data_IF_205264843517
#
_entry.id   IF_205264843517
#
_cell.length_a   1.000
_cell.length_b   1.000
_cell.length_c   1.000
_cell.angle_alpha   90.00
_cell.angle_beta   90.00
_cell.angle_gamma   90.00
#
_symmetry.space_group_name_H-M   'P 1'
#
loop_
_entity.id
_entity.type
_entity.pdbx_description
1 polymer ?
#
# COMPACT_ATOMS: atom_id res chain seq x y z
N UNK A 1 -95.16 7.24 59.30
CA UNK A 1 -93.63 6.65 59.64
C UNK A 1 -93.67 4.88 59.28
N UNK A 2 -92.83 5.23 57.60
CA UNK A 2 -92.71 3.48 57.25
C UNK A 2 -91.77 2.52 58.11
N UNK A 3 -92.27 1.87 58.63
CA UNK A 3 -91.90 0.60 59.53
C UNK A 3 -90.64 -0.30 58.20
N UNK A 4 -91.01 -0.21 57.35
CA UNK A 4 -89.68 -0.65 56.14
C UNK A 4 -88.55 0.50 56.23
N UNK A 5 -88.22 1.22 56.65
CA UNK A 5 -87.00 2.15 56.23
C UNK A 5 -85.93 1.60 58.01
N UNK A 6 -86.53 1.51 58.60
CA UNK A 6 -86.03 1.13 60.14
C UNK A 6 -84.96 0.33 60.30
N UNK A 7 -85.36 -0.96 59.51
CA UNK A 7 -84.80 -2.54 59.43
C UNK A 7 -83.32 -2.01 58.53
N UNK A 8 -83.51 -1.03 57.36
CA UNK A 8 -82.64 -0.86 56.41
C UNK A 8 -81.13 0.44 56.81
N UNK A 9 -81.89 0.73 57.88
CA UNK A 9 -81.13 2.21 58.49
C UNK A 9 -80.14 1.64 59.61
N UNK A 10 -80.84 0.14 60.42
CA UNK A 10 -80.04 -0.67 61.24
C UNK A 10 -78.73 -1.27 60.53
N UNK A 11 -79.24 -1.65 58.97
CA UNK A 11 -78.00 -2.64 58.48
C UNK A 11 -77.52 -2.03 58.00
N UNK A 12 -77.40 -0.02 58.01
CA UNK A 12 -76.39 0.59 57.17
C UNK A 12 -75.72 1.49 58.52
N UNK A 13 -75.72 1.02 59.86
CA UNK A 13 -75.30 1.32 61.05
C UNK A 13 -74.74 -0.21 61.37
N UNK A 14 -74.58 -1.02 60.92
CA UNK A 14 -74.06 -2.21 61.59
C UNK A 14 -73.12 -2.27 60.40
N UNK A 15 -73.50 -1.88 59.04
CA UNK A 15 -72.37 -2.01 57.92
C UNK A 15 -71.04 -1.25 57.90
N UNK A 16 -71.69 0.27 59.05
CA UNK A 16 -70.86 1.19 58.84
C UNK A 16 -69.83 0.71 60.12
N UNK A 17 -70.13 0.15 61.38
CA UNK A 17 -69.54 -0.56 62.41
C UNK A 17 -68.69 -1.36 61.87
N UNK A 18 -68.84 -2.36 60.73
CA UNK A 18 -68.08 -3.66 60.49
C UNK A 18 -66.99 -2.88 59.44
N UNK A 19 -67.45 -1.87 58.81
CA UNK A 19 -66.47 -0.94 57.94
C UNK A 19 -65.48 -0.56 58.55
N UNK A 20 -65.76 0.43 59.86
CA UNK A 20 -64.99 1.51 60.48
C UNK A 20 -63.17 0.74 61.09
N UNK A 21 -63.34 -0.53 61.10
CA UNK A 21 -61.52 -1.51 61.37
C UNK A 21 -61.45 -1.56 59.98
N UNK A 22 -61.50 -1.42 58.93
CA UNK A 22 -61.19 -1.85 57.50
C UNK A 22 -60.79 -0.07 57.02
N UNK A 23 -61.96 0.65 57.27
CA UNK A 23 -61.28 2.25 57.15
C UNK A 23 -60.12 2.29 57.77
N UNK A 24 -59.91 2.23 59.09
CA UNK A 24 -58.47 2.34 59.80
C UNK A 24 -57.48 1.68 59.65
N UNK A 25 -57.61 0.32 59.14
CA UNK A 25 -56.56 -0.19 57.90
C UNK A 25 -56.23 0.13 56.76
N UNK A 26 -57.33 1.06 56.07
CA UNK A 26 -56.83 2.17 55.39
C UNK A 26 -56.15 3.05 55.34
N UNK A 27 -56.66 3.68 55.98
CA UNK A 27 -55.92 5.25 56.73
C UNK A 27 -54.44 4.99 57.09
N UNK A 28 -54.27 3.59 57.62
CA UNK A 28 -53.00 3.48 58.90
C UNK A 28 -52.03 2.62 58.05
N UNK A 29 -52.67 1.75 57.41
CA UNK A 29 -51.52 1.08 56.86
C UNK A 29 -51.28 0.79 55.02
N UNK A 30 -52.70 1.05 54.41
CA UNK A 30 -52.45 1.31 52.88
C UNK A 30 -52.05 2.57 52.81
N UNK A 31 -52.18 3.42 53.17
CA UNK A 31 -51.48 5.10 53.13
C UNK A 31 -50.08 5.07 53.25
N UNK A 32 -49.66 4.41 53.85
CA UNK A 32 -47.54 4.14 53.76
C UNK A 32 -47.23 3.65 52.65
N UNK A 33 -48.09 2.48 51.78
CA UNK A 33 -48.19 2.21 50.32
C UNK A 33 -47.61 2.99 49.37
N UNK A 34 -47.09 2.95 48.52
CA UNK A 34 -47.36 4.23 47.12
C UNK A 34 -48.27 2.94 46.40
N UNK A 35 -49.43 4.82 45.82
CA UNK A 35 -50.25 4.89 45.31
C UNK A 35 -51.00 3.53 44.23
N UNK A 36 -50.04 3.36 43.84
CA UNK A 36 -49.22 2.65 42.07
C UNK A 36 -48.76 1.47 42.60
N UNK A 37 -48.23 1.01 43.72
CA UNK A 37 -48.36 -0.70 44.35
C UNK A 37 -49.09 -1.43 43.67
N UNK A 38 -48.91 -2.59 43.32
CA UNK A 38 -50.01 -3.24 42.56
C UNK A 38 -50.98 -4.42 43.93
N UNK A 39 -50.45 -4.23 45.09
CA UNK A 39 -51.37 -4.68 45.78
C UNK A 39 -52.24 -3.54 46.93
N UNK A 40 -52.07 -2.11 46.83
CA UNK A 40 -52.91 -1.40 47.10
C UNK A 40 -53.63 -1.39 46.05
N UNK A 41 -53.89 -1.22 44.70
CA UNK A 41 -54.72 -0.91 43.70
C UNK A 41 -55.67 -2.55 43.79
N UNK A 42 -54.61 -3.34 44.28
CA UNK A 42 -56.07 -4.49 44.20
C UNK A 42 -56.93 -4.47 45.92
N UNK A 43 -56.26 -4.02 46.83
CA UNK A 43 -57.15 -3.73 48.07
C UNK A 43 -58.14 -2.95 47.82
N UNK A 44 -57.73 -1.34 47.40
CA UNK A 44 -58.76 -0.31 47.01
C UNK A 44 -59.92 -0.72 45.79
N UNK A 45 -59.41 -1.79 44.68
CA UNK A 45 -60.93 -2.04 44.01
C UNK A 45 -61.75 -3.06 44.59
N UNK A 46 -61.08 -4.14 45.46
CA UNK A 46 -62.04 -5.19 45.90
C UNK A 46 -62.73 -4.28 47.15
N UNK A 47 -62.51 -3.29 48.03
CA UNK A 47 -62.92 -2.31 48.76
C UNK A 47 -63.88 -1.74 48.20
N UNK A 48 -63.48 -0.87 46.70
CA UNK A 48 -64.65 -0.22 45.76
C UNK A 48 -65.87 -1.18 45.74
N UNK A 49 -65.45 -2.25 45.08
CA UNK A 49 -66.30 -3.18 44.58
C UNK A 49 -67.31 -3.60 45.47
N UNK A 50 -66.90 -4.01 46.81
CA UNK A 50 -68.10 -3.98 47.75
C UNK A 50 -68.65 -3.04 48.74
N UNK A 51 -68.16 -1.69 48.51
CA UNK A 51 -68.97 -0.56 48.73
C UNK A 51 -70.05 -0.14 47.97
N UNK A 52 -69.65 -0.19 46.63
CA UNK A 52 -70.54 -0.02 45.38
C UNK A 52 -71.28 -0.93 45.64
N UNK A 53 -71.54 -2.29 45.82
CA UNK A 53 -72.62 -3.39 45.92
C UNK A 53 -73.43 -3.32 47.05
N UNK A 54 -72.52 -3.47 48.03
CA UNK A 54 -73.42 -3.27 49.39
C UNK A 54 -74.14 -1.41 49.03
N UNK A 55 -73.41 -0.66 48.60
CA UNK A 55 -74.17 0.56 48.34
C UNK A 55 -75.55 0.24 48.13
N UNK A 56 -75.56 -0.32 46.55
CA UNK A 56 -76.88 -0.39 45.90
C UNK A 56 -77.78 -1.54 46.67
N UNK A 57 -77.64 -2.96 47.24
CA UNK A 57 -77.95 -3.44 48.50
C UNK A 57 -79.05 -2.55 49.62
N UNK A 58 -78.18 -1.45 50.00
CA UNK A 58 -78.82 -0.90 51.37
C UNK A 58 -79.50 0.71 50.70
N UNK A 59 -79.54 0.67 49.61
CA UNK A 59 -80.22 2.02 48.71
C UNK A 59 -79.25 3.62 49.23
N UNK A 60 -78.12 3.23 49.51
CA UNK A 60 -77.24 4.28 49.70
C UNK A 60 -76.31 4.77 49.02
N UNK A 61 -76.90 5.90 48.02
CA UNK A 61 -76.04 6.62 47.14
C UNK A 61 -74.71 7.14 46.63
N UNK A 62 -74.67 7.46 47.70
CA UNK A 62 -72.99 8.07 49.06
C UNK A 62 -72.45 6.78 48.97
N UNK A 63 -72.52 5.59 49.55
CA UNK A 63 -71.67 4.42 49.19
C UNK A 63 -71.15 3.90 47.92
N UNK A 64 -72.10 3.77 46.75
CA UNK A 64 -72.02 3.52 45.63
C UNK A 64 -71.45 4.47 44.96
N UNK A 65 -71.18 5.82 44.80
CA UNK A 65 -70.56 7.00 44.08
C UNK A 65 -69.05 6.83 44.52
N UNK A 66 -68.64 6.67 46.36
CA UNK A 66 -67.11 6.42 47.00
C UNK A 66 -66.42 5.18 46.11
N UNK A 67 -67.73 4.09 46.38
CA UNK A 67 -66.83 2.69 45.49
C UNK A 67 -66.18 2.35 43.93
N UNK A 68 -67.67 3.53 43.32
CA UNK A 68 -67.24 3.35 41.53
C UNK A 68 -66.28 4.31 41.27
N UNK A 69 -65.87 5.07 42.48
CA UNK A 69 -64.40 6.48 42.24
C UNK A 69 -63.45 5.87 43.02
N UNK A 70 -63.38 4.85 44.02
CA UNK A 70 -62.09 3.91 44.11
C UNK A 70 -62.06 2.91 43.29
N UNK A 71 -62.41 2.17 42.61
CA UNK A 71 -62.55 1.21 41.32
C UNK A 71 -62.16 2.18 40.11
N UNK A 72 -62.55 3.03 40.00
CA UNK A 72 -62.18 3.62 38.73
C UNK A 72 -60.64 4.29 38.98
N UNK A 73 -60.20 5.16 40.12
CA UNK A 73 -59.04 5.42 40.23
C UNK A 73 -57.65 4.42 40.42
N UNK A 74 -58.47 2.84 41.10
CA UNK A 74 -57.23 2.15 41.06
C UNK A 74 -57.23 1.40 39.48
N UNK A 75 -57.87 1.41 39.17
CA UNK A 75 -58.19 0.59 37.42
C UNK A 75 -57.19 1.73 36.67
N UNK A 76 -57.34 3.40 36.65
CA UNK A 76 -56.53 4.02 36.04
C UNK A 76 -55.40 4.30 36.80
N UNK A 77 -54.58 4.08 37.82
CA UNK A 77 -53.37 3.99 38.16
C UNK A 77 -52.66 2.63 38.08
N UNK A 78 -53.78 2.11 38.18
CA UNK A 78 -52.84 0.22 37.74
C UNK A 78 -52.84 0.62 35.96
N UNK A 79 -53.80 0.88 35.22
CA UNK A 79 -52.77 1.22 33.22
C UNK A 79 -52.03 2.05 33.38
N UNK A 80 -51.72 3.22 34.45
CA UNK A 80 -50.48 3.75 33.90
C UNK A 80 -49.62 3.57 34.69
N UNK A 81 -49.01 2.75 35.85
CA UNK A 81 -48.21 2.20 36.13
C UNK A 81 -47.67 0.55 35.20
N UNK A 82 -48.66 0.20 34.60
CA UNK A 82 -48.37 -0.90 33.34
C UNK A 82 -47.76 -0.21 32.30
N UNK A 83 -48.15 1.19 31.64
CA UNK A 83 -47.94 1.41 30.69
C UNK A 83 -46.16 1.82 31.01
N UNK A 84 -46.34 2.76 32.41
CA UNK A 84 -44.87 3.22 32.44
C UNK A 84 -43.15 2.47 32.68
N UNK A 85 -43.90 0.80 33.10
CA UNK A 85 -43.21 -0.36 33.44
C UNK A 85 -43.11 -0.60 31.71
N UNK A 86 -43.72 -0.23 30.86
CA UNK A 86 -43.60 -1.25 29.67
C UNK A 86 -42.70 0.06 28.79
N UNK A 87 -43.10 1.14 29.13
CA UNK A 87 -42.34 2.30 28.76
C UNK A 87 -40.56 2.77 29.22
N UNK A 88 -40.48 2.15 30.21
CA UNK A 88 -38.57 2.15 31.05
C UNK A 88 -38.39 0.87 30.18
N UNK A 89 -38.84 -0.43 30.45
CA UNK A 89 -38.55 -1.57 29.75
C UNK A 89 -38.09 -1.11 28.12
N UNK A 90 -38.79 -0.77 27.67
CA UNK A 90 -38.65 -0.28 26.02
C UNK A 90 -37.70 0.64 25.98
N UNK A 91 -37.47 1.89 26.69
CA UNK A 91 -36.32 2.81 26.63
C UNK A 91 -35.02 1.94 26.93
N UNK A 92 -35.09 1.17 28.34
CA UNK A 92 -33.98 0.33 28.43
C UNK A 92 -33.56 -0.68 27.04
N UNK A 93 -34.25 -1.33 26.78
CA UNK A 93 -34.00 -2.02 25.47
C UNK A 93 -33.86 -1.49 24.38
N UNK A 94 -34.46 -0.34 23.82
CA UNK A 94 -33.58 0.86 23.14
C UNK A 94 -32.14 1.24 22.89
N UNK A 95 -31.90 1.74 24.29
CA UNK A 95 -30.36 1.78 25.12
C UNK A 95 -29.58 1.28 24.46
N UNK A 96 -29.86 -0.72 24.88
CA UNK A 96 -28.94 -1.06 24.94
C UNK A 96 -28.86 -1.56 23.47
N UNK A 97 -29.57 -1.51 22.56
CA UNK A 97 -29.65 -1.36 21.19
C UNK A 97 -28.46 -0.63 20.21
N UNK A 98 -29.09 0.64 21.07
CA UNK A 98 -28.16 2.39 20.56
C UNK A 98 -26.72 1.36 20.55
N UNK A 99 -26.46 1.40 21.91
CA UNK A 99 -24.68 1.34 22.89
C UNK A 99 -24.60 0.25 21.85
N UNK A 100 -25.21 -1.04 21.82
CA UNK A 100 -24.34 -1.95 20.61
C UNK A 100 -24.12 -1.76 19.33
N UNK A 101 -24.88 -0.74 18.73
CA UNK A 101 -24.91 -0.29 17.20
C UNK A 101 -24.03 0.38 16.96
N UNK A 102 -23.91 1.51 18.50
CA UNK A 102 -22.56 2.58 18.14
C UNK A 102 -21.47 1.33 18.85
N UNK A 103 -21.24 1.27 19.61
CA UNK A 103 -19.72 -0.07 19.49
C UNK A 103 -19.30 -1.05 18.68
N UNK A 104 -20.49 -1.46 17.54
CA UNK A 104 -20.46 -2.29 16.80
C UNK A 104 -19.49 -1.32 15.31
N UNK A 105 -20.50 -0.12 15.09
CA UNK A 105 -19.60 0.81 14.11
C UNK A 105 -18.59 1.43 14.21
N UNK A 106 -18.12 1.54 15.86
CA UNK A 106 -16.61 1.80 16.60
C UNK A 106 -15.85 0.90 15.80
N UNK A 107 -15.75 -0.42 16.45
CA UNK A 107 -15.04 -1.51 15.80
C UNK A 107 -15.27 -1.55 14.77
N UNK A 108 -16.02 -1.50 13.75
CA UNK A 108 -15.98 -1.62 12.19
C UNK A 108 -15.04 -0.71 11.90
N UNK A 109 -15.18 0.69 11.94
CA UNK A 109 -14.17 2.05 12.01
C UNK A 109 -12.95 1.92 12.37
N UNK A 110 -12.31 1.55 13.52
CA UNK A 110 -11.68 0.83 14.08
C UNK A 110 -10.46 -0.16 13.07
N UNK A 111 -10.74 -1.18 12.85
CA UNK A 111 -10.82 -2.13 11.73
C UNK A 111 -10.34 -1.99 10.32
N UNK A 112 -11.46 -0.86 9.74
CA UNK A 112 -11.24 -0.16 8.34
C UNK A 112 -9.50 0.55 8.31
N UNK A 113 -9.42 1.46 9.85
CA UNK A 113 -8.86 2.05 9.67
C UNK A 113 -7.51 1.86 9.59
N UNK A 114 -7.57 0.67 10.66
CA UNK A 114 -6.17 -0.33 10.71
C UNK A 114 -6.11 -0.99 9.41
N UNK A 115 -7.14 -1.39 8.68
CA UNK A 115 -6.63 -2.48 7.64
C UNK A 115 -5.94 -1.51 5.91
N UNK A 116 -6.67 -0.27 6.12
CA UNK A 116 -6.25 0.89 5.45
C UNK A 116 -4.65 1.16 5.36
N UNK A 117 -4.18 1.32 6.79
CA UNK A 117 -3.01 1.77 7.41
C UNK A 117 -2.30 0.50 7.02
N UNK A 118 -2.68 -0.67 7.33
CA UNK A 118 -1.91 -1.70 6.56
C UNK A 118 -1.32 -1.81 5.16
N UNK A 119 -2.60 -1.51 4.35
CA UNK A 119 -2.62 -1.96 2.58
C UNK A 119 -1.16 -0.38 2.39
N UNK A 120 -1.12 0.96 3.43
CA UNK A 120 -0.98 1.82 3.04
C UNK A 120 0.80 1.70 2.99
N UNK A 121 0.80 1.06 4.46
CA UNK A 121 2.24 0.53 4.53
C UNK A 121 2.77 -0.65 3.89
N UNK A 122 2.08 -1.72 3.54
CA UNK A 122 2.60 -2.54 2.80
C UNK A 122 2.65 -1.62 0.89
N UNK A 123 2.44 -1.00 0.57
CA UNK A 123 2.29 -0.44 -0.51
C UNK A 123 3.74 1.23 -0.67
N UNK A 124 3.76 1.27 0.62
CA UNK A 124 5.17 1.60 0.69
C UNK A 124 6.23 1.59 0.83
N UNK A 125 6.28 -0.04 1.25
CA UNK A 125 7.15 -1.03 0.99
C UNK A 125 7.27 -1.19 -0.02
N UNK A 126 6.65 -1.70 -0.95
CA UNK A 126 6.44 -2.31 -2.17
C UNK A 126 7.11 -1.55 -3.07
N UNK A 127 6.90 0.36 -3.37
CA UNK A 127 7.09 1.03 -4.10
C UNK A 127 8.28 1.26 -3.54
N UNK A 128 8.97 1.31 -2.73
CA UNK A 128 10.74 1.43 -2.13
C UNK A 128 11.27 0.02 -2.41
N UNK A 129 10.72 -1.21 -2.55
CA UNK A 129 11.40 -2.33 -3.10
C UNK A 129 11.53 -2.34 -4.23
N UNK A 130 10.55 -1.80 -5.07
CA UNK A 130 10.94 -1.50 -6.29
C UNK A 130 11.45 -0.23 -7.14
N UNK A 131 11.60 0.51 -5.99
CA UNK A 131 12.66 2.09 -6.32
C UNK A 131 14.25 1.10 -6.27
N UNK A 132 14.71 0.43 -5.31
CA UNK A 132 15.89 -0.02 -4.75
C UNK A 132 16.31 -1.16 -6.10
N UNK A 133 15.43 -2.00 -6.55
CA UNK A 133 15.57 -2.95 -7.44
C UNK A 133 15.47 -1.95 -9.15
N UNK A 134 14.86 -0.98 -9.23
CA UNK A 134 15.26 -0.26 -10.51
C UNK A 134 16.56 0.63 -10.37
N UNK A 135 17.19 0.82 -9.30
CA UNK A 135 18.34 1.61 -8.81
C UNK A 135 19.67 0.22 -9.35
N UNK A 136 19.38 -0.75 -9.24
CA UNK A 136 20.37 -1.52 -8.43
C UNK A 136 20.75 -2.30 -10.61
N UNK A 137 19.28 -2.58 -10.68
CA UNK A 137 18.79 -2.64 -12.08
C UNK A 137 19.71 -2.02 -13.38
N UNK A 138 19.09 -0.68 -13.24
CA UNK A 138 20.07 0.73 -13.87
C UNK A 138 22.07 0.87 -13.30
N UNK A 139 21.95 0.42 -12.22
CA UNK A 139 23.49 0.86 -11.70
C UNK A 139 24.31 -0.59 -12.73
N UNK A 140 23.38 -2.13 -12.93
CA UNK A 140 24.17 -3.17 -13.50
C UNK A 140 24.45 -2.69 -14.97
N UNK A 141 22.86 -2.21 -15.40
CA UNK A 141 22.73 -2.17 -16.75
C UNK A 141 23.97 -1.07 -17.19
N UNK A 142 24.05 -0.17 -16.33
CA UNK A 142 25.31 0.90 -16.68
C UNK A 142 26.83 0.14 -16.57
N UNK A 143 26.93 -0.66 -15.43
CA UNK A 143 28.47 -1.60 -15.27
C UNK A 143 28.22 -2.12 -16.67
N UNK A 144 27.37 -3.07 -17.22
CA UNK A 144 27.63 -3.81 -18.16
C UNK A 144 28.20 -2.99 -19.66
N UNK A 145 26.94 -1.76 -19.46
CA UNK A 145 27.32 -0.86 -20.64
C UNK A 145 28.97 -0.68 -20.65
N UNK A 146 29.44 -0.12 -19.87
CA UNK A 146 31.04 0.78 -19.40
C UNK A 146 31.72 -0.44 -20.12
N UNK A 147 31.62 -1.73 -19.11
CA UNK A 147 32.75 -3.36 -19.40
C UNK A 147 32.22 -2.88 -21.13
N UNK A 148 31.47 -3.66 -21.62
CA UNK A 148 31.23 -3.52 -23.26
C UNK A 148 31.92 -2.57 -24.08
N UNK A 149 31.57 -1.22 -23.73
CA UNK A 149 32.48 0.15 -24.39
C UNK A 149 33.67 0.14 -24.06
N UNK A 150 34.29 -0.31 -23.00
CA UNK A 150 36.18 -0.65 -22.77
C UNK A 150 36.17 -2.25 -23.42
N UNK A 151 35.75 -3.07 -23.44
CA UNK A 151 36.12 -4.15 -24.49
C UNK A 151 36.26 -3.89 -25.85
N UNK A 152 35.31 -3.00 -26.17
CA UNK A 152 35.56 -2.77 -27.87
C UNK A 152 36.31 -1.49 -27.98
N UNK A 153 36.76 -0.23 -27.24
CA UNK A 153 37.98 0.17 -27.21
C UNK A 153 39.29 -0.77 -27.28
N UNK A 154 39.62 -1.48 -26.60
CA UNK A 154 40.47 -2.21 -26.21
C UNK A 154 40.49 -3.35 -27.41
N UNK A 155 39.33 -3.75 -28.11
CA UNK A 155 39.62 -4.33 -29.73
C UNK A 155 39.97 -3.22 -30.62
N UNK A 156 39.37 -2.40 -30.70
CA UNK A 156 39.96 -1.21 -31.71
C UNK A 156 41.56 -0.80 -31.73
N UNK A 157 41.87 -1.00 -30.38
CA UNK A 157 43.35 -0.09 -30.28
C UNK A 157 44.11 -1.24 -30.90
N UNK A 158 43.93 -2.36 -30.48
CA UNK A 158 44.58 -3.47 -30.64
C UNK A 158 44.82 -4.31 -32.04
N UNK A 159 43.40 -3.50 -33.16
CA UNK A 159 43.33 -3.64 -34.27
C UNK A 159 44.04 -2.55 -35.34
N UNK A 160 44.15 -1.22 -34.61
CA UNK A 160 44.91 0.12 -35.50
C UNK A 160 46.52 -0.31 -34.71
N UNK A 161 47.04 -0.92 -33.58
CA UNK A 161 48.26 -1.31 -33.38
C UNK A 161 48.93 -2.47 -34.16
N UNK A 162 48.03 -3.66 -34.65
CA UNK A 162 48.61 -4.66 -35.29
C UNK A 162 48.76 -3.89 -36.99
N UNK A 163 47.41 -3.38 -37.62
CA UNK A 163 46.89 -2.81 -38.40
C UNK A 163 48.87 -1.92 -38.80
N UNK A 164 49.19 -0.75 -37.48
CA UNK A 164 50.60 0.45 -37.75
C UNK A 164 52.11 -1.25 -37.51
N UNK A 165 51.70 -2.16 -36.70
CA UNK A 165 52.80 -3.25 -36.86
C UNK A 165 53.40 -3.37 -38.91
N UNK A 166 52.08 -4.07 -38.89
CA UNK A 166 51.55 -4.00 -40.86
C UNK A 166 52.64 -3.41 -41.48
N UNK A 167 51.95 -2.20 -41.42
CA UNK A 167 52.66 -1.30 -42.52
C UNK A 167 54.25 -1.05 -42.29
N UNK A 168 54.84 -0.77 -40.91
CA UNK A 168 55.84 -1.03 -40.15
C UNK A 168 57.02 -2.03 -41.17
N UNK A 169 56.12 -3.03 -40.91
CA UNK A 169 57.26 -4.48 -41.60
C UNK A 169 57.20 -4.32 -43.04
N UNK A 170 55.57 -3.53 -43.63
CA UNK A 170 55.87 -3.47 -44.75
C UNK A 170 56.55 -2.43 -45.19
N UNK A 171 56.66 -1.38 -45.12
CA UNK A 171 57.65 0.19 -45.27
C UNK A 171 58.93 -0.56 -45.00
N UNK A 172 59.78 -0.92 -44.17
CA UNK A 172 60.91 -1.85 -44.11
C UNK A 172 61.16 -2.98 -44.88
N UNK A 173 59.96 -3.67 -45.12
CA UNK A 173 60.82 -4.02 -46.39
C UNK A 173 60.57 -4.11 -48.13
N UNK A 174 60.01 -2.79 -47.82
CA UNK A 174 60.11 -2.02 -49.27
C UNK A 174 61.64 -0.95 -49.49
N UNK A 175 61.78 -0.78 -48.38
CA UNK A 175 63.18 0.06 -47.67
C UNK A 175 64.28 -0.97 -47.89
N UNK A 176 64.31 -2.29 -47.68
CA UNK A 176 65.18 -3.47 -47.72
C UNK A 176 65.23 -3.71 -49.65
N UNK A 177 64.09 -3.59 -49.99
CA UNK A 177 63.98 -3.94 -51.53
C UNK A 177 64.88 -2.80 -52.30
N UNK A 178 64.58 -1.84 -51.93
CA UNK A 178 65.03 -0.49 -52.48
C UNK A 178 66.88 -0.32 -52.61
N UNK A 179 67.05 -0.31 -51.16
CA UNK A 179 68.57 -0.85 -50.66
C UNK A 179 69.33 -1.81 -51.80
N UNK A 180 68.57 -2.96 -51.87
CA UNK A 180 69.02 -3.93 -52.64
C UNK A 180 69.16 -3.50 -53.89
N UNK A 181 68.61 -3.21 -54.32
CA UNK A 181 67.80 -2.83 -56.17
C UNK A 181 69.36 -1.80 -56.46
N UNK A 182 69.72 -0.80 -55.10
CA UNK A 182 70.37 0.27 -55.40
C UNK A 182 71.88 -0.36 -55.72
N UNK A 183 72.19 -0.86 -54.25
CA UNK A 183 73.64 -1.92 -54.35
C UNK A 183 73.93 -2.69 -55.79
N UNK A 184 72.98 -3.33 -56.04
CA UNK A 184 72.88 -4.57 -57.16
C UNK A 184 73.38 -3.19 -58.57
N UNK A 185 72.84 -2.03 -58.79
CA UNK A 185 72.75 -0.75 -59.51
C UNK A 185 74.63 -0.49 -59.66
N UNK A 186 74.74 -0.45 -58.02
CA UNK A 186 76.24 0.32 -57.89
C UNK A 186 77.15 -1.08 -58.56
N UNK A 187 76.88 -2.34 -57.90
CA UNK A 187 77.99 -2.90 -58.64
C UNK A 187 77.67 -3.07 -60.34
N UNK A 188 76.69 -3.39 -60.95
CA UNK A 188 76.89 -3.08 -62.15
C UNK A 188 77.53 -1.79 -62.98
N UNK A 189 77.43 -0.51 -61.62
CA UNK A 189 78.38 0.23 -62.51
C UNK A 189 79.71 0.14 -62.46
N UNK A 190 79.88 -0.44 -61.27
CA UNK A 190 81.54 -0.75 -60.96
C UNK A 190 82.18 -1.68 -61.86
N UNK A 191 81.39 -3.15 -62.35
CA UNK A 191 81.36 -3.78 -63.57
C UNK A 191 81.81 -3.42 -64.42
N UNK A 192 80.92 -2.00 -65.04
CA UNK A 192 80.88 -1.48 -66.06
C UNK A 192 82.45 -0.32 -66.56
N UNK A 193 82.95 -0.17 -65.37
CA UNK A 193 83.72 0.80 -64.88
C UNK A 193 84.96 -0.01 -65.16
N UNK A 194 85.19 -1.27 -64.87
CA UNK A 194 86.12 -2.03 -64.91
C UNK A 194 86.45 -2.20 -66.77
N UNK A 195 85.37 -2.54 -67.22
CA UNK A 195 85.27 -3.13 -68.50
C UNK A 195 85.73 -1.89 -69.51
N UNK A 196 85.19 -0.67 -68.96
CA UNK A 196 85.87 0.59 -69.92
C UNK A 196 87.17 0.39 -69.33
N UNK A 197 88.11 0.29 -68.35
CA UNK A 197 89.28 0.77 -68.25
C UNK A 197 89.70 -0.11 -69.02
N UNK A 198 89.32 -1.76 -68.74
CA UNK A 198 90.10 -2.98 -69.74
C UNK A 198 90.32 -2.34 -71.38
N UNK A 199 89.20 -2.41 -72.09
CA UNK A 199 89.42 -1.38 -73.00
C UNK A 199 90.33 -0.46 -73.53
N UNK A 200 90.12 0.95 -72.63
CA UNK A 200 91.30 1.54 -72.66
C UNK A 200 93.01 1.07 -72.41
N UNK A 201 93.20 0.13 -71.71
CA UNK A 201 94.15 -0.51 -71.41
C UNK A 201 94.26 -1.37 -73.01
N UNK A 202 93.59 -1.74 -73.47
CA UNK A 202 93.54 -2.65 -74.71
C UNK A 202 93.82 -1.33 -76.01
N UNK A 203 92.85 -0.76 -75.83
CA UNK A 203 93.59 0.56 -76.73
C UNK A 203 94.80 1.24 -77.06
N UNK A 204 95.53 1.24 -75.49
CA UNK A 204 96.43 1.84 -75.26
C UNK A 204 97.80 1.08 -75.75
N UNK A 205 97.90 -0.60 -75.54
CA UNK A 205 98.15 -1.29 -76.29
C UNK A 205 98.32 -1.75 -77.58
N UNK A 206 97.23 -1.15 -78.46
CA UNK A 206 97.35 -0.92 -79.78
C UNK A 206 97.62 0.19 -80.45
N UNK A 207 97.60 0.98 -79.51
CA UNK A 207 98.38 2.19 -79.88
C UNK A 207 99.64 2.28 -79.74
N UNK A 208 100.34 1.65 -78.81
CA UNK A 208 101.53 1.41 -78.75
C UNK A 208 102.45 0.36 -79.98
N UNK A 209 101.67 -0.83 -79.98
CA UNK A 209 102.13 -1.54 -81.41
C UNK A 209 102.03 -0.46 -82.21
N UNK A 210 101.05 0.18 -82.42
CA UNK A 210 100.95 1.04 -84.08
C UNK A 210 102.05 1.85 -83.97
N UNK A 211 102.34 2.58 -82.78
CA UNK A 211 103.82 3.78 -82.83
C UNK A 211 104.93 2.79 -83.11
N UNK A 212 105.32 1.56 -82.55
CA UNK A 212 106.32 0.69 -82.54
C UNK A 212 106.17 0.27 -83.93
N UNK A 213 105.14 -0.53 -84.48
CA UNK A 213 105.42 -0.91 -86.18
C UNK A 213 105.52 0.77 -86.99
N UNK A 214 105.45 2.18 -86.75
CA UNK A 214 105.67 2.90 -87.28
C UNK A 214 106.91 3.82 -87.34
N UNK A 215 107.65 3.44 -85.86
CA UNK A 215 109.46 3.40 -85.84
C UNK A 215 109.69 2.20 -86.60
N UNK A 216 109.28 0.81 -86.34
CA UNK A 216 110.10 -0.07 -87.70
C UNK A 216 109.77 0.32 -88.58
N UNK A 217 108.99 0.76 -89.63
CA UNK A 217 109.17 1.13 -90.88
C UNK A 217 109.57 2.63 -91.05
N UNK A 218 110.24 3.47 -90.30
CA UNK A 218 110.66 4.68 -90.58
C UNK A 218 111.99 4.21 -90.24
N UNK A 219 112.62 2.95 -89.12
CA UNK A 219 114.10 2.33 -89.65
C UNK A 219 113.76 1.40 -90.58
N UNK A 220 113.24 0.98 -91.66
CA UNK A 220 113.38 0.47 -92.74
C UNK A 220 113.73 1.14 -93.95
N UNK A 221 113.11 2.71 -93.41
CA UNK A 221 113.18 3.39 -94.48
C UNK A 221 114.15 4.38 -94.31
N UNK A 222 114.60 4.04 -93.20
CA UNK A 222 116.43 4.77 -92.88
C UNK A 222 117.65 4.20 -93.63
N UNK A 223 117.34 2.66 -93.84
CA UNK A 223 118.20 1.68 -94.56
C UNK A 223 118.43 1.50 -95.83
N UNK A 224 117.21 2.02 -96.41
CA UNK A 224 117.38 2.48 -98.10
C UNK A 224 118.23 3.70 -98.54
#
# INVERSE_FOLDING_TARGET
MKISEVPLAVLRFHYQLARFPLQVIEDRVVTRIPSEAPARLLFERTLGMLDATVGNALDDPSLVERGTALVERSDTLGRAAQLDAKAAARKEQADAKLNGARDEAIAERQEAQAATQQEINEAREAAEQRKREATQSAQQQSAAAKRRAEEAADRQKRTVESAKRQVENRTQAAEKAVSKAAAAKIDKAEDKLAEAADKRAEADRVAQLADAEKQQRQEERAKD
#
